data_IF_606629158682
#
_entry.id   IF_606629158682
#
_cell.length_a   1.000
_cell.length_b   1.000
_cell.length_c   1.000
_cell.angle_alpha   90.00
_cell.angle_beta   90.00
_cell.angle_gamma   90.00
#
_symmetry.space_group_name_H-M   'P 1'
#
loop_
_entity.id
_entity.type
_entity.pdbx_description
1 polymer ?
#
# COMPACT_ATOMS: atom_id res chain seq x y z
N UNK A 1 -9.76 6.41 18.12
CA UNK A 1 -10.34 5.46 19.20
C UNK A 1 -10.10 5.33 20.39
N UNK A 2 -10.79 4.57 21.46
CA UNK A 2 -10.29 4.25 22.69
C UNK A 2 -9.75 2.47 22.21
N UNK A 3 -8.78 2.16 22.67
CA UNK A 3 -8.31 0.68 22.79
C UNK A 3 -9.77 -0.11 23.43
N UNK A 4 -9.75 0.42 24.95
CA UNK A 4 -10.64 -0.47 25.93
C UNK A 4 -11.56 -1.17 25.42
N UNK A 5 -12.37 0.04 24.28
CA UNK A 5 -13.19 0.04 23.42
C UNK A 5 -13.60 -0.52 22.33
N UNK A 6 -12.42 -0.85 21.40
CA UNK A 6 -12.19 -1.49 19.89
C UNK A 6 -11.84 -2.94 20.56
N UNK A 7 -11.32 -3.41 21.86
CA UNK A 7 -11.11 -4.64 21.96
C UNK A 7 -12.58 -5.48 22.51
N UNK A 8 -13.47 -4.43 23.29
CA UNK A 8 -14.42 -5.04 23.88
C UNK A 8 -15.31 -5.51 22.51
N UNK A 9 -15.67 -4.47 22.14
CA UNK A 9 -16.53 -4.54 20.33
C UNK A 9 -15.89 -5.61 19.55
N UNK A 10 -14.60 -5.67 19.76
CA UNK A 10 -13.69 -6.90 18.81
C UNK A 10 -14.08 -8.47 19.59
N UNK A 11 -13.96 -8.40 21.04
CA UNK A 11 -14.52 -9.65 21.45
C UNK A 11 -15.66 -10.07 21.58
N UNK A 12 -16.77 -8.98 21.41
CA UNK A 12 -18.47 -9.39 21.10
C UNK A 12 -18.33 -9.81 19.81
N UNK A 13 -17.72 -9.21 18.63
CA UNK A 13 -17.94 -9.38 16.93
C UNK A 13 -17.51 -10.42 16.39
N UNK A 14 -16.18 -10.59 16.85
CA UNK A 14 -15.17 -11.76 16.85
C UNK A 14 -14.22 -12.35 17.92
N UNK A 15 -14.79 -12.97 18.51
CA UNK A 15 -14.50 -13.50 19.54
C UNK A 15 -13.28 -14.46 19.34
N UNK A 16 -12.98 -15.30 18.24
CA UNK A 16 -11.55 -16.08 17.09
C UNK A 16 -10.79 -15.57 17.57
N UNK A 17 -11.06 -14.19 16.89
CA UNK A 17 -9.75 -13.30 16.49
C UNK A 17 -9.30 -12.52 17.77
N UNK A 18 -10.18 -11.90 18.85
CA UNK A 18 -9.45 -11.78 20.17
C UNK A 18 -8.84 -12.58 20.90
N UNK A 19 -9.27 -13.81 20.92
CA UNK A 19 -8.81 -14.82 21.45
C UNK A 19 -7.45 -14.87 21.08
N UNK A 20 -7.20 -15.24 19.80
CA UNK A 20 -6.15 -15.38 18.66
C UNK A 20 -5.13 -14.40 19.23
N UNK A 21 -5.68 -13.00 19.51
CA UNK A 21 -4.53 -12.04 19.45
C UNK A 21 -3.87 -12.03 21.03
N UNK A 22 -4.82 -12.18 22.09
CA UNK A 22 -4.78 -12.26 23.21
C UNK A 22 -3.69 -13.35 23.85
N UNK A 23 -3.50 -14.35 23.00
CA UNK A 23 -2.82 -15.70 23.09
C UNK A 23 -1.08 -15.25 22.26
N UNK A 24 -1.54 -14.50 21.28
CA UNK A 24 -0.37 -13.98 20.52
C UNK A 24 0.49 -13.19 21.52
N UNK A 25 -0.29 -11.86 21.71
CA UNK A 25 0.64 -11.24 22.60
C UNK A 25 0.92 -11.64 24.49
N UNK A 26 0.22 -12.65 24.90
CA UNK A 26 0.46 -13.50 25.87
C UNK A 26 2.25 -13.76 25.93
N UNK A 27 2.32 -15.00 24.53
CA UNK A 27 3.37 -15.90 24.68
C UNK A 27 4.43 -14.81 23.59
N UNK A 28 4.28 -13.48 23.50
CA UNK A 28 5.34 -12.08 22.71
C UNK A 28 6.74 -12.56 22.88
N UNK A 29 7.53 -12.22 22.93
CA UNK A 29 8.80 -11.85 23.16
C UNK A 29 9.59 -10.70 22.76
N UNK A 30 10.20 -10.00 23.20
CA UNK A 30 11.06 -9.27 23.17
C UNK A 30 12.14 -9.14 22.99
N UNK A 31 12.73 -8.73 21.39
CA UNK A 31 14.05 -8.91 20.38
C UNK A 31 14.46 -7.50 19.94
N UNK A 32 15.91 -7.11 19.88
CA UNK A 32 15.86 -5.69 19.68
C UNK A 32 15.00 -4.37 20.14
N UNK A 33 14.27 -4.46 21.29
CA UNK A 33 13.43 -3.50 20.98
C UNK A 33 11.75 -3.66 20.75
N UNK A 34 11.72 -4.54 20.30
CA UNK A 34 10.89 -5.25 19.27
C UNK A 34 9.53 -6.16 19.80
N UNK A 35 8.32 -6.29 19.77
CA UNK A 35 7.67 -7.33 20.72
C UNK A 35 7.48 -8.23 19.36
N UNK A 36 7.74 -8.93 19.48
CA UNK A 36 7.58 -10.43 18.60
C UNK A 36 6.40 -11.05 19.35
N UNK A 37 4.97 -10.74 18.36
CA UNK A 37 3.93 -11.88 18.95
C UNK A 37 4.14 -13.36 18.31
N UNK A 38 3.67 -14.25 19.36
CA UNK A 38 3.79 -15.95 19.22
C UNK A 38 3.50 -16.16 17.44
N UNK A 39 3.80 -16.95 16.62
CA UNK A 39 3.56 -17.03 15.35
C UNK A 39 2.30 -17.89 15.12
N UNK A 40 2.07 -18.68 16.09
CA UNK A 40 1.04 -19.88 15.71
C UNK A 40 -0.18 -19.55 16.24
N UNK A 41 -0.14 -18.69 17.23
CA UNK A 41 -1.88 -18.02 17.97
C UNK A 41 -2.03 -17.01 16.85
N UNK A 42 -1.14 -16.01 16.66
CA UNK A 42 -1.14 -15.10 15.75
C UNK A 42 -2.04 -15.71 14.33
N UNK A 43 -1.47 -16.92 13.68
CA UNK A 43 -1.77 -17.27 13.00
C UNK A 43 -3.23 -18.16 12.67
N UNK A 44 -3.75 -18.41 13.73
CA UNK A 44 -5.06 -18.34 14.25
C UNK A 44 -5.72 -17.30 13.92
N UNK A 45 -5.50 -16.38 14.17
CA UNK A 45 -6.32 -15.09 13.76
C UNK A 45 -7.07 -15.30 12.41
N UNK A 46 -8.68 -14.90 12.33
CA UNK A 46 -9.59 -14.77 11.42
C UNK A 46 -8.71 -13.25 9.96
N UNK A 47 -8.54 -13.74 9.10
CA UNK A 47 -8.12 -12.45 8.49
C UNK A 47 -9.08 -11.48 7.78
N UNK A 48 -9.42 -10.51 8.47
CA UNK A 48 -10.71 -9.72 8.54
C UNK A 48 -10.35 -8.49 8.59
N UNK A 49 -10.53 -6.93 7.99
CA UNK A 49 -10.17 -5.74 8.46
C UNK A 49 -10.73 -5.55 9.31
N UNK A 50 -10.64 -4.50 10.30
CA UNK A 50 -11.26 -3.83 10.80
C UNK A 50 -12.53 -3.28 10.77
N UNK A 51 -12.98 -3.11 9.73
CA UNK A 51 -13.39 -2.56 8.84
C UNK A 51 -15.42 -3.19 8.94
N UNK A 52 -14.73 -4.62 8.37
CA UNK A 52 -15.97 -5.58 8.37
C UNK A 52 -15.84 -6.39 9.77
N UNK A 53 -14.66 -6.26 10.67
CA UNK A 53 -14.86 -7.04 11.99
C UNK A 53 -15.69 -6.44 12.82
N UNK A 54 -15.63 -4.59 12.78
CA UNK A 54 -16.17 -3.76 13.60
C UNK A 54 -16.95 -2.83 13.00
N UNK A 55 -16.73 -2.21 12.12
CA UNK A 55 -16.73 -0.78 11.95
C UNK A 55 -18.16 -0.75 11.15
N UNK A 56 -18.28 -1.45 10.23
CA UNK A 56 -19.87 -2.18 10.23
C UNK A 56 -20.57 -2.93 10.84
N UNK A 57 -20.54 -2.93 12.18
CA UNK A 57 -20.99 -3.47 13.27
C UNK A 57 -21.57 -2.95 14.44
N UNK A 58 -21.06 -1.82 14.74
CA UNK A 58 -21.05 -1.10 15.60
C UNK A 58 -21.92 -0.24 15.92
N UNK A 59 -22.68 0.26 16.67
CA UNK A 59 -23.76 1.11 17.17
C UNK A 59 -22.50 2.18 17.76
N UNK A 60 -21.28 2.27 18.51
CA UNK A 60 -20.84 2.76 19.09
C UNK A 60 -19.70 3.92 18.19
N UNK A 61 -20.01 3.81 16.52
CA UNK A 61 -19.12 4.88 15.62
C UNK A 61 -19.60 6.00 15.77
N UNK A 62 -18.69 6.87 15.51
CA UNK A 62 -18.91 8.69 15.59
C UNK A 62 -18.17 9.29 14.42
N UNK A 63 -18.66 10.20 13.29
CA UNK A 63 -18.16 10.73 12.52
C UNK A 63 -17.80 12.04 12.48
N UNK A 64 -16.59 12.60 12.47
CA UNK A 64 -16.07 14.09 12.64
C UNK A 64 -16.02 14.78 11.42
N UNK A 65 -16.59 15.44 10.85
CA UNK A 65 -16.81 16.10 9.34
C UNK A 65 -14.80 17.15 9.74
N UNK A 66 -14.34 16.56 8.67
CA UNK A 66 -12.83 16.79 8.70
C UNK A 66 -13.63 17.98 7.32
N UNK A 67 -11.99 19.19 7.39
CA UNK A 67 -12.72 20.65 7.03
C UNK A 67 -11.25 20.86 6.11
N UNK A 68 -10.41 19.60 5.51
CA UNK A 68 -8.81 19.26 5.40
C UNK A 68 -9.03 18.47 4.14
N UNK A 69 -8.65 18.43 3.39
CA UNK A 69 -7.82 17.36 1.98
C UNK A 69 -7.85 16.29 2.79
N UNK A 70 -8.19 15.07 2.23
CA UNK A 70 -7.11 13.70 2.70
C UNK A 70 -7.46 13.21 1.46
N UNK A 71 -6.57 12.02 1.59
CA UNK A 71 -6.37 10.70 0.42
C UNK A 71 -5.47 9.84 1.56
N UNK A 72 -6.08 8.32 1.19
CA UNK A 72 -5.24 7.30 1.25
C UNK A 72 -4.21 6.92 0.31
N UNK A 73 -4.49 7.40 -0.92
CA UNK A 73 -3.47 7.37 -1.78
C UNK A 73 -3.38 6.12 -2.18
N UNK A 74 -4.84 5.23 -2.35
CA UNK A 74 -4.88 3.65 -2.38
C UNK A 74 -4.10 3.43 -4.00
N UNK A 75 -3.88 4.54 -4.74
CA UNK A 75 -3.33 4.14 -6.12
C UNK A 75 -3.25 5.35 -6.78
N UNK A 76 -2.21 4.83 -8.12
CA UNK A 76 -1.51 5.82 -8.75
C UNK A 76 -2.55 7.10 -9.52
N UNK A 77 -3.64 6.63 -9.31
CA UNK A 77 -4.48 7.92 -9.80
C UNK A 77 -4.84 8.48 -8.41
N UNK A 78 -4.95 8.14 -7.42
CA UNK A 78 -4.66 9.25 -5.96
C UNK A 78 -3.81 9.82 -6.09
N UNK A 79 -2.79 9.55 -6.80
CA UNK A 79 -1.54 10.79 -6.50
C UNK A 79 -1.92 11.69 -7.80
N UNK A 80 -2.50 11.89 -8.72
CA UNK A 80 -2.44 12.86 -9.53
C UNK A 80 -3.63 13.69 -9.03
N UNK A 81 -4.48 13.62 -8.40
CA UNK A 81 -5.05 14.18 -7.53
C UNK A 81 -4.58 15.19 -6.66
N UNK A 82 -3.34 14.82 -5.73
CA UNK A 82 -2.81 15.41 -4.80
C UNK A 82 -1.47 16.31 -4.92
N UNK A 83 -0.97 15.53 -6.03
CA UNK A 83 0.45 15.99 -6.54
C UNK A 83 0.58 17.41 -7.49
N UNK A 84 1.11 18.31 -7.64
CA UNK A 84 1.36 19.30 -8.79
C UNK A 84 1.47 18.78 -9.90
N UNK A 85 0.82 19.22 -10.91
CA UNK A 85 0.33 19.35 -12.48
C UNK A 85 1.26 20.42 -13.09
N UNK A 86 2.49 20.01 -14.16
CA UNK A 86 2.46 20.84 -14.60
C UNK A 86 1.63 21.58 -15.67
N UNK A 87 1.79 22.36 -17.18
CA UNK A 87 1.44 23.16 -17.63
C UNK A 87 0.36 22.36 -18.54
N UNK A 88 0.69 21.05 -18.81
CA UNK A 88 0.23 19.93 -19.58
C UNK A 88 -1.11 19.24 -18.54
N UNK A 89 -0.94 19.35 -17.97
CA UNK A 89 -1.46 18.33 -16.63
C UNK A 89 -0.99 17.38 -16.49
N UNK A 90 0.13 17.15 -16.12
CA UNK A 90 0.61 15.89 -15.67
C UNK A 90 1.59 15.62 -14.45
N UNK A 91 1.62 14.43 -14.40
CA UNK A 91 2.60 14.67 -12.89
C UNK A 91 3.59 14.01 -12.83
N UNK A 92 4.77 14.70 -12.94
CA UNK A 92 6.09 13.93 -12.99
C UNK A 92 7.17 13.99 -12.13
N UNK A 93 7.48 12.64 -11.70
CA UNK A 93 8.59 12.83 -10.78
C UNK A 93 9.36 12.12 -11.35
N UNK A 94 11.01 12.48 -11.05
CA UNK A 94 12.20 12.00 -11.24
C UNK A 94 12.65 12.18 -12.49
N UNK A 95 13.45 11.80 -13.32
CA UNK A 95 13.98 12.28 -14.80
C UNK A 95 13.07 11.63 -16.05
N UNK A 96 12.01 13.30 -16.36
CA UNK A 96 11.07 12.72 -17.08
C UNK A 96 11.29 13.75 -18.36
N UNK A 97 11.13 13.16 -19.37
CA UNK A 97 10.75 14.39 -20.62
C UNK A 97 9.65 14.47 -21.24
N UNK A 98 9.13 14.76 -21.92
CA UNK A 98 7.46 14.80 -22.49
C UNK A 98 7.46 15.73 -23.73
N UNK A 99 7.23 15.39 -24.48
CA UNK A 99 6.83 15.87 -25.84
C UNK A 99 5.21 15.12 -26.29
N UNK A 100 4.54 16.30 -26.24
CA UNK A 100 3.27 16.36 -26.32
C UNK A 100 2.30 14.83 -25.36
N UNK A 101 2.38 14.64 -24.45
CA UNK A 101 1.85 14.45 -23.31
C UNK A 101 1.32 14.83 -22.40
N UNK A 102 0.32 14.21 -22.02
CA UNK A 102 -1.18 15.01 -20.97
C UNK A 102 -1.51 14.50 -20.45
N UNK A 103 -2.19 14.91 -19.30
CA UNK A 103 -2.34 13.98 -18.09
C UNK A 103 -2.08 12.86 -17.86
N UNK A 104 -0.90 12.63 -17.56
CA UNK A 104 0.07 11.86 -17.55
C UNK A 104 0.61 11.44 -16.31
N UNK A 105 0.87 10.59 -15.36
CA UNK A 105 1.49 10.27 -14.44
C UNK A 105 2.50 9.42 -14.75
N UNK A 106 3.92 9.98 -14.58
CA UNK A 106 5.20 9.76 -14.10
C UNK A 106 5.90 9.66 -13.40
N UNK A 107 6.59 8.54 -12.72
CA UNK A 107 7.37 8.24 -11.81
C UNK A 107 8.41 7.14 -12.02
N UNK A 108 9.71 7.83 -12.24
CA UNK A 108 11.07 7.39 -12.38
C UNK A 108 11.69 7.30 -11.37
N UNK A 109 12.23 6.40 -11.00
CA UNK A 109 13.41 6.37 -9.89
C UNK A 109 14.73 6.86 -10.40
N UNK A 110 15.31 6.02 -11.05
CA UNK A 110 16.61 5.73 -11.49
C UNK A 110 17.06 6.33 -13.09
N UNK A 111 15.81 6.22 -14.12
CA UNK A 111 15.98 6.21 -15.50
C UNK A 111 15.66 7.59 -16.04
N UNK A 112 16.20 8.12 -17.14
CA UNK A 112 15.63 8.96 -17.81
C UNK A 112 14.19 8.22 -18.69
N UNK A 113 13.12 8.84 -18.35
CA UNK A 113 11.63 8.22 -19.57
C UNK A 113 11.33 9.41 -20.01
N UNK A 114 11.18 8.93 -21.48
CA UNK A 114 10.68 9.84 -22.34
C UNK A 114 8.92 9.29 -22.97
N UNK A 115 8.11 10.42 -22.60
CA UNK A 115 6.62 10.29 -23.25
C UNK A 115 6.70 11.19 -24.24
N UNK A 116 6.21 10.85 -25.68
CA UNK A 116 5.49 11.09 -26.61
C UNK A 116 4.80 10.48 -27.21
N UNK A 117 3.25 11.94 -27.91
CA UNK A 117 2.20 11.62 -28.27
C UNK A 117 1.35 10.99 -27.13
N UNK A 118 1.12 11.04 -25.96
CA UNK A 118 0.82 10.32 -25.00
C UNK A 118 -0.44 11.09 -24.69
N UNK A 119 -1.35 10.42 -23.65
CA UNK A 119 -2.80 11.21 -22.70
C UNK A 119 -3.19 10.18 -21.94
N UNK A 120 -3.53 10.76 -20.33
CA UNK A 120 -4.01 9.99 -19.70
C UNK A 120 -3.46 8.53 -19.42
N UNK A 121 -1.68 8.65 -19.41
CA UNK A 121 -1.18 7.56 -19.32
C UNK A 121 -0.51 7.83 -17.69
N UNK A 122 -0.20 6.24 -16.99
CA UNK A 122 0.78 6.17 -15.93
C UNK A 122 1.61 5.16 -16.00
N UNK A 123 2.54 5.73 -15.87
CA UNK A 123 4.02 4.95 -15.80
C UNK A 123 4.65 5.25 -14.71
N UNK A 124 4.91 3.95 -14.39
CA UNK A 124 5.98 3.80 -13.07
C UNK A 124 7.37 3.42 -13.53
N UNK A 125 8.56 3.45 -13.66
CA UNK A 125 9.57 2.97 -13.68
C UNK A 125 10.79 2.88 -12.59
N UNK A 126 10.85 1.55 -11.63
CA UNK A 126 11.60 1.55 -10.59
C UNK A 126 12.83 0.90 -11.37
N UNK A 127 13.98 0.32 -10.52
CA UNK A 127 14.72 -0.31 -10.80
C UNK A 127 14.86 -1.55 -11.12
N UNK A 128 13.98 -2.45 -11.22
CA UNK A 128 13.45 -3.92 -11.35
C UNK A 128 12.12 -3.99 -12.58
N UNK A 129 11.44 -2.63 -12.82
CA UNK A 129 10.44 -3.06 -13.41
C UNK A 129 9.93 -1.68 -14.12
N UNK A 130 9.07 -1.64 -15.00
CA UNK A 130 8.61 -0.73 -16.07
C UNK A 130 6.83 -0.95 -15.86
N UNK A 131 6.54 -0.15 -15.38
CA UNK A 131 4.68 -0.49 -15.33
C UNK A 131 4.01 0.66 -16.62
N UNK A 132 3.33 0.45 -17.56
CA UNK A 132 2.54 1.01 -18.43
C UNK A 132 1.45 1.12 -18.34
N UNK A 133 0.63 1.92 -18.44
CA UNK A 133 -0.76 1.43 -18.17
C UNK A 133 -1.91 2.99 -18.52
N UNK A 134 -2.81 2.53 -19.21
CA UNK A 134 -4.50 3.47 -18.86
C UNK A 134 -4.20 4.07 -17.30
N UNK A 135 -4.60 5.34 -17.08
CA UNK A 135 -5.08 5.98 -15.58
C UNK A 135 -5.91 5.30 -15.38
N UNK A 136 -7.33 5.60 -16.33
CA UNK A 136 -8.33 4.75 -15.65
C UNK A 136 -8.43 2.97 -15.46
N UNK A 137 -7.65 2.52 -15.47
CA UNK A 137 -7.23 0.86 -15.23
C UNK A 137 -6.24 1.07 -14.09
N UNK A 138 -5.83 1.79 -13.34
CA UNK A 138 -5.33 1.98 -11.66
C UNK A 138 -5.23 0.49 -10.82
N UNK A 139 -6.62 0.24 -10.69
CA UNK A 139 -6.91 -0.54 -9.96
C UNK A 139 -6.62 -2.24 -10.11
N UNK A 140 -6.63 -2.54 -11.74
CA UNK A 140 -6.34 -3.48 -12.60
C UNK A 140 -4.82 -3.91 -12.11
N UNK A 141 -4.15 -3.30 -11.21
CA UNK A 141 -2.56 -3.47 -10.86
C UNK A 141 -2.85 -4.63 -9.84
N UNK A 142 -3.83 -5.33 -9.82
CA UNK A 142 -3.93 -6.25 -8.23
C UNK A 142 -3.81 -7.58 -9.29
N UNK A 143 -4.54 -7.13 -10.13
CA UNK A 143 -4.95 -8.43 -11.11
C UNK A 143 -3.31 -8.89 -11.64
N UNK A 144 -2.16 -7.60 -12.27
CA UNK A 144 -1.12 -8.30 -13.22
C UNK A 144 -0.29 -8.89 -11.87
N UNK A 145 -0.23 -7.85 -10.43
CA UNK A 145 0.75 -8.93 -9.08
C UNK A 145 0.39 -10.09 -8.97
N UNK A 146 -0.82 -10.03 -8.89
CA UNK A 146 -1.74 -11.91 -8.77
C UNK A 146 -0.96 -12.78 -9.76
N UNK A 147 -0.62 -12.33 -11.03
CA UNK A 147 -0.23 -13.14 -12.30
C UNK A 147 1.50 -13.30 -11.74
N UNK A 148 1.78 -11.99 -11.14
CA UNK A 148 3.71 -12.14 -11.24
C UNK A 148 3.72 -13.12 -9.82
N UNK A 149 3.18 -13.41 -8.71
CA UNK A 149 2.76 -14.18 -7.84
C UNK A 149 2.89 -15.71 -8.54
N UNK A 150 1.59 -15.63 -9.22
CA UNK A 150 1.25 -17.29 -9.73
C UNK A 150 2.45 -17.64 -10.35
N UNK A 151 3.17 -16.84 -11.64
CA UNK A 151 4.45 -17.31 -11.94
C UNK A 151 5.72 -16.43 -11.21
N UNK A 152 5.48 -16.82 -10.17
CA UNK A 152 6.91 -17.41 -8.87
C UNK A 152 7.61 -15.77 -9.60
N UNK A 153 7.62 -14.47 -10.06
CA UNK A 153 8.49 -13.67 -10.41
C UNK A 153 8.81 -12.90 -9.09
N UNK A 154 10.39 -12.98 -9.06
CA UNK A 154 10.90 -12.61 -7.85
C UNK A 154 10.38 -10.52 -7.81
N UNK A 155 10.79 -10.14 -8.91
CA UNK A 155 9.79 -8.63 -9.06
C UNK A 155 8.29 -8.51 -8.07
N UNK A 156 7.44 -9.30 -7.31
CA UNK A 156 6.20 -9.50 -6.98
C UNK A 156 6.34 -9.53 -5.52
N UNK A 157 7.67 -10.04 -5.08
CA UNK A 157 7.86 -10.58 -3.72
C UNK A 157 9.21 -9.75 -3.29
N UNK A 158 10.38 -9.39 -4.04
CA UNK A 158 11.67 -9.00 -3.21
C UNK A 158 11.99 -8.03 -4.45
N UNK A 159 12.31 -6.78 -3.20
CA UNK A 159 12.37 -5.33 -3.78
C UNK A 159 14.14 -5.71 -3.96
N UNK A 160 14.62 -5.26 -5.07
CA UNK A 160 16.50 -5.32 -5.10
C UNK A 160 17.08 -4.37 -4.01
N UNK A 161 16.41 -3.33 -2.94
CA UNK A 161 16.45 -2.61 -2.20
C UNK A 161 16.11 -2.78 -0.76
N UNK A 162 16.41 -3.65 -0.29
CA UNK A 162 15.61 -4.36 1.00
C UNK A 162 16.16 -3.56 1.98
N UNK A 163 15.41 -2.76 2.86
CA UNK A 163 15.49 -1.56 4.21
C UNK A 163 15.48 -2.68 5.36
N UNK A 164 16.43 -2.60 6.08
CA UNK A 164 16.27 -2.65 7.44
C UNK A 164 16.34 -1.81 8.52
N UNK A 165 16.28 -2.50 10.00
CA UNK A 165 16.72 -1.21 10.98
C UNK A 165 18.10 -0.39 10.85
N UNK A 166 19.07 -1.00 10.49
CA UNK A 166 20.20 -0.90 10.46
C UNK A 166 20.60 0.05 9.47
N UNK A 167 19.67 0.10 8.23
CA UNK A 167 20.05 0.80 6.87
C UNK A 167 19.28 -0.09 5.52
N UNK A 168 19.77 -0.14 4.44
CA UNK A 168 19.47 -1.26 3.55
C UNK A 168 20.55 -1.90 2.69
N UNK A 169 20.56 -2.89 1.99
CA UNK A 169 21.32 -3.55 1.27
C UNK A 169 20.55 -3.23 -0.15
N UNK A 170 21.11 -3.51 -1.67
CA UNK A 170 21.15 -3.95 -2.56
C UNK A 170 21.38 -5.13 -2.89
N UNK A 171 20.43 -6.06 -3.69
CA UNK A 171 21.60 -6.97 -4.27
C UNK A 171 21.87 -6.38 -5.68
N UNK A 172 22.69 -7.57 -6.10
CA UNK A 172 23.64 -7.00 -7.02
C UNK A 172 23.39 -8.18 -8.16
N UNK A 173 22.98 -8.86 -8.91
CA UNK A 173 22.73 -9.73 -9.87
C UNK A 173 23.41 -9.49 -11.20
#
# INVERSE_FOLDING_TARGET
>A
YRGDVLLAELAQFEPEMAEAIEAAVAGATTDLGFLRLEPNAFARAPQKSIDYAVMERTDRAAVVESTFRWSDIGSWDALFDVRPRDGAGNVLHGDVVTVDAQDCIVHSEQRLTALVGVKDMVVVSTQDAVLVMPRARAQDVKELVAKLKAGKRREATDHRRMHRPWGYYESID
#
